data_IF_851233781606
#
_entry.id   IF_851233781606
#
_cell.length_a   1.000
_cell.length_b   1.000
_cell.length_c   1.000
_cell.angle_alpha   90.00
_cell.angle_beta   90.00
_cell.angle_gamma   90.00
#
_symmetry.space_group_name_H-M   'P 1'
#
loop_
_entity.id
_entity.type
_entity.pdbx_description
1 polymer ?
#
# COMPACT_ATOMS: atom_id res chain seq x y z
N UNK A 1 -3.34 -10.98 25.16
CA UNK A 1 -4.14 -10.32 23.90
C UNK A 1 -3.48 -10.60 22.58
N UNK A 2 -3.75 -10.75 21.14
CA UNK A 2 -3.17 -11.22 20.25
C UNK A 2 -3.62 -9.96 18.75
N UNK A 3 -4.61 -9.42 19.01
CA UNK A 3 -5.11 -8.61 18.02
C UNK A 3 -4.87 -6.93 18.48
N UNK A 4 -4.37 -6.09 18.11
CA UNK A 4 -3.97 -4.20 18.55
C UNK A 4 -4.70 -3.70 17.08
N UNK A 5 -5.40 -2.49 17.04
CA UNK A 5 -5.96 -1.71 16.80
C UNK A 5 -4.57 -0.70 15.66
N UNK A 6 -4.51 -0.88 14.93
CA UNK A 6 -3.77 -0.15 14.37
C UNK A 6 -4.05 1.39 14.41
N UNK A 7 -3.76 2.52 14.72
CA UNK A 7 -3.69 4.04 14.42
C UNK A 7 -3.26 4.77 13.29
N UNK A 8 -3.59 4.59 12.33
CA UNK A 8 -3.77 5.32 11.04
C UNK A 8 -3.12 6.82 11.28
N UNK A 9 -1.93 6.89 10.30
CA UNK A 9 -1.90 8.78 10.20
C UNK A 9 -2.25 9.37 9.32
N UNK A 10 -2.79 10.89 9.14
CA UNK A 10 -3.18 11.52 7.99
C UNK A 10 -2.00 12.26 7.69
N UNK A 11 -1.64 12.18 6.55
CA UNK A 11 -0.77 13.07 5.74
C UNK A 11 -1.06 13.76 4.99
N UNK A 12 -1.07 15.28 4.89
CA UNK A 12 -1.31 16.98 4.16
C UNK A 12 -0.47 16.58 2.81
N UNK A 13 -1.59 16.83 1.90
CA UNK A 13 -0.92 16.30 0.65
C UNK A 13 -1.63 17.62 -0.30
N UNK A 14 -0.66 17.97 -1.48
CA UNK A 14 -1.47 19.44 -2.42
C UNK A 14 -2.38 18.65 -3.69
N UNK A 15 -2.53 17.45 -3.65
CA UNK A 15 -2.85 16.63 -4.64
C UNK A 15 -3.98 15.71 -3.68
N UNK A 16 -4.25 15.95 -2.40
CA UNK A 16 -5.05 15.87 -1.77
C UNK A 16 -6.84 15.44 -2.56
N UNK A 17 -7.69 14.75 -1.78
CA UNK A 17 -9.03 14.38 -1.81
C UNK A 17 -9.65 14.03 -0.72
N UNK A 18 -9.42 13.65 0.16
CA UNK A 18 -10.14 13.71 1.74
C UNK A 18 -9.76 14.97 2.71
N UNK A 19 -10.79 15.08 2.92
CA UNK A 19 -11.07 16.24 4.08
C UNK A 19 -11.24 15.99 5.01
N UNK A 20 -10.61 16.81 6.03
CA UNK A 20 -10.46 15.89 7.84
C UNK A 20 -10.35 17.14 8.28
N UNK A 21 -11.22 18.03 9.29
CA UNK A 21 -11.31 19.29 9.52
C UNK A 21 -10.36 20.12 9.35
N UNK A 22 -10.75 20.85 8.03
CA UNK A 22 -10.31 21.32 7.23
C UNK A 22 -8.96 21.37 6.34
N UNK A 23 -8.00 20.26 6.70
CA UNK A 23 -6.94 19.61 6.23
C UNK A 23 -7.87 18.46 4.90
N UNK A 24 -6.43 19.06 4.04
CA UNK A 24 -6.37 18.12 2.74
C UNK A 24 -5.56 16.54 2.61
N UNK A 25 -5.88 15.82 3.00
CA UNK A 25 -5.60 14.75 3.52
C UNK A 25 -5.31 13.93 1.96
N UNK A 26 -4.14 13.57 1.76
CA UNK A 26 -3.82 12.75 0.12
C UNK A 26 -2.92 11.52 0.35
N UNK A 27 -2.75 10.97 1.82
CA UNK A 27 -2.00 9.84 2.32
C UNK A 27 -2.81 9.54 3.81
N UNK A 28 -2.89 8.16 3.85
CA UNK A 28 -3.42 7.81 5.27
C UNK A 28 -2.67 6.45 4.99
N UNK A 29 -1.50 6.76 6.14
CA UNK A 29 -0.85 5.49 6.53
C UNK A 29 -1.70 4.52 7.38
N UNK A 30 -1.54 3.51 7.22
CA UNK A 30 -2.52 2.44 7.38
C UNK A 30 -1.39 1.62 8.11
N UNK A 31 -0.09 1.25 7.66
CA UNK A 31 1.10 0.39 8.50
C UNK A 31 2.40 0.82 7.61
N UNK A 32 3.21 1.01 8.83
CA UNK A 32 4.52 1.46 8.38
C UNK A 32 5.66 0.95 9.56
N UNK A 33 6.55 0.66 9.61
CA UNK A 33 7.33 0.54 10.75
C UNK A 33 8.77 1.23 10.29
N UNK A 34 9.25 2.30 10.48
CA UNK A 34 10.54 2.81 10.71
C UNK A 34 11.12 3.95 11.58
N UNK A 35 11.75 4.39 11.37
CA UNK A 35 12.62 5.59 12.52
C UNK A 35 12.28 7.11 12.41
N UNK A 36 11.67 7.11 10.91
CA UNK A 36 10.91 8.25 10.89
C UNK A 36 9.64 8.99 10.63
N UNK A 37 8.93 7.44 10.32
CA UNK A 37 7.56 7.68 11.05
C UNK A 37 7.03 6.34 11.12
N UNK A 38 6.59 5.86 12.21
CA UNK A 38 5.77 4.71 12.29
C UNK A 38 4.15 4.97 12.79
N UNK A 39 3.68 3.93 12.64
CA UNK A 39 2.05 3.93 13.29
C UNK A 39 2.89 3.57 14.90
N UNK A 40 1.73 3.36 15.44
CA UNK A 40 1.37 3.35 16.78
C UNK A 40 -0.23 1.98 16.66
N UNK A 41 0.31 1.01 17.82
CA UNK A 41 -1.01 -0.11 18.20
C UNK A 41 -1.34 0.39 19.49
N UNK A 42 -2.74 0.54 19.63
CA UNK A 42 -3.20 0.18 20.98
C UNK A 42 -4.35 -1.28 21.13
N UNK A 43 -4.38 -1.30 22.51
CA UNK A 43 -4.28 -2.42 23.23
C UNK A 43 -6.13 -2.51 24.29
N UNK A 44 -6.52 -2.40 24.64
CA UNK A 44 -8.04 -3.26 24.98
C UNK A 44 -7.78 -1.81 26.19
N UNK A 45 -6.82 -1.85 26.97
CA UNK A 45 -7.08 -0.69 27.86
C UNK A 45 -6.44 0.33 27.77
N UNK A 46 -6.41 1.03 25.82
CA UNK A 46 -6.09 1.94 25.31
C UNK A 46 -4.93 2.39 25.66
N UNK A 47 -4.06 1.19 26.34
CA UNK A 47 -2.55 1.38 26.06
C UNK A 47 -1.88 1.46 24.91
N UNK A 48 -1.14 2.26 24.19
CA UNK A 48 0.15 3.00 23.03
C UNK A 48 0.80 2.34 22.78
N UNK A 49 1.41 1.50 21.95
CA UNK A 49 2.73 1.11 21.93
C UNK A 49 3.34 1.42 19.91
N UNK A 50 4.23 2.15 20.76
CA UNK A 50 4.99 2.48 18.61
C UNK A 50 5.31 0.85 18.47
N UNK A 51 5.25 0.74 17.00
CA UNK A 51 5.61 -0.32 15.85
C UNK A 51 6.80 -0.26 15.96
N UNK A 52 7.77 0.92 15.87
CA UNK A 52 9.21 0.84 15.68
C UNK A 52 9.65 0.77 16.76
N UNK A 53 9.26 0.81 17.98
CA UNK A 53 9.85 0.98 19.41
C UNK A 53 10.20 -0.90 19.45
N UNK A 54 8.74 -1.41 19.30
CA UNK A 54 8.48 -2.98 19.08
C UNK A 54 9.35 -3.60 18.40
N UNK A 55 9.77 -3.19 17.23
CA UNK A 55 10.60 -3.89 16.17
C UNK A 55 12.15 -4.00 16.45
N UNK A 56 12.17 -2.69 17.09
CA UNK A 56 14.45 -2.83 17.34
C UNK A 56 14.08 -3.49 18.54
N UNK A 57 13.05 -2.93 19.53
CA UNK A 57 13.26 -3.73 20.88
C UNK A 57 13.33 -5.00 21.11
N UNK A 58 13.42 -6.03 22.44
CA UNK A 58 13.63 -7.09 22.97
C UNK A 58 11.93 -8.09 22.26
N UNK A 59 11.08 -7.19 22.27
CA UNK A 59 9.55 -7.89 21.54
C UNK A 59 9.98 -7.99 20.30
N UNK A 60 10.90 -7.93 19.35
CA UNK A 60 10.62 -7.94 18.21
C UNK A 60 9.99 -9.72 17.69
N UNK A 61 10.58 -10.57 18.36
CA UNK A 61 10.14 -12.21 17.84
C UNK A 61 8.72 -12.25 18.47
N UNK A 62 8.00 -11.37 19.44
CA UNK A 62 6.69 -11.62 19.96
C UNK A 62 6.07 -10.86 18.62
N UNK A 63 6.03 -9.87 18.68
CA UNK A 63 5.44 -9.12 17.96
C UNK A 63 5.64 -9.09 16.21
N UNK A 64 6.14 -9.47 15.69
CA UNK A 64 6.81 -9.71 14.57
C UNK A 64 6.80 -10.91 13.90
N UNK A 65 7.25 -11.79 14.80
CA UNK A 65 7.82 -13.17 14.45
C UNK A 65 9.09 -13.90 13.93
N UNK A 66 9.70 -14.97 14.15
CA UNK A 66 10.58 -15.22 13.28
C UNK A 66 11.08 -14.82 12.10
N UNK A 67 10.41 -15.06 11.12
CA UNK A 67 10.62 -14.32 9.81
C UNK A 67 11.02 -13.42 9.58
N UNK A 68 10.64 -11.96 10.68
CA UNK A 68 11.27 -10.92 10.57
C UNK A 68 12.81 -10.34 11.37
N UNK A 69 12.78 -11.65 12.45
CA UNK A 69 13.63 -11.51 13.31
C UNK A 69 14.78 -10.92 12.43
N UNK A 70 15.95 -11.57 11.68
CA UNK A 70 16.73 -11.21 11.17
C UNK A 70 16.80 -9.77 10.17
N UNK A 71 16.08 -9.34 9.61
CA UNK A 71 15.85 -8.02 9.19
C UNK A 71 15.85 -6.96 10.02
N UNK A 72 16.90 -6.03 9.26
CA UNK A 72 17.23 -4.80 9.89
C UNK A 72 16.07 -4.10 9.72
N UNK A 73 14.96 -3.72 9.28
CA UNK A 73 13.91 -3.09 8.44
C UNK A 73 12.45 -3.59 7.86
N UNK A 74 11.51 -3.43 8.75
CA UNK A 74 10.55 -4.00 8.13
C UNK A 74 10.25 -3.50 6.75
N UNK A 75 10.04 -4.55 6.22
CA UNK A 75 9.83 -4.82 4.35
C UNK A 75 9.16 -4.46 4.00
N UNK A 76 7.87 -3.57 4.40
CA UNK A 76 6.90 -3.06 3.26
C UNK A 76 6.27 -2.23 4.57
N UNK A 77 5.53 -1.12 3.44
CA UNK A 77 4.48 -0.20 4.18
C UNK A 77 3.09 -0.36 3.60
N UNK A 78 2.01 0.22 4.13
CA UNK A 78 0.62 -0.23 3.64
C UNK A 78 0.52 1.89 3.69
N UNK A 79 -0.63 2.43 2.78
CA UNK A 79 -0.74 3.70 2.52
C UNK A 79 -2.34 3.38 1.98
N UNK A 80 -3.42 4.67 2.28
CA UNK A 80 -4.28 4.75 1.52
C UNK A 80 -3.63 6.07 0.54
N UNK A 81 -3.87 6.14 -0.63
CA UNK A 81 -3.81 7.34 -1.51
C UNK A 81 -4.94 7.94 -1.77
N UNK A 82 -5.48 9.20 -1.89
CA UNK A 82 -6.86 9.92 -2.39
C UNK A 82 -6.50 11.21 -3.09
N UNK A 83 -6.28 11.22 -4.34
CA UNK A 83 -5.87 11.77 -5.15
C UNK A 83 -6.96 12.87 -5.83
N UNK A 84 -6.93 14.05 -5.41
CA UNK A 84 -7.73 14.82 -6.46
C UNK A 84 -7.64 15.64 -7.59
N UNK A 85 -5.97 15.34 -7.75
CA UNK A 85 -5.05 16.11 -8.99
C UNK A 85 -3.94 15.02 -9.52
N UNK A 86 -3.20 14.77 -10.83
CA UNK A 86 -2.47 14.14 -10.59
C UNK A 86 -1.30 13.48 -9.74
N UNK A 87 -0.58 13.02 -9.71
CA UNK A 87 0.60 12.23 -8.85
C UNK A 87 1.85 12.45 -10.23
N UNK A 88 2.81 12.97 -9.49
CA UNK A 88 3.96 13.37 -10.46
C UNK A 88 3.97 11.79 -11.70
N UNK A 89 4.42 12.15 -12.82
CA UNK A 89 5.22 11.23 -13.86
C UNK A 89 6.46 10.46 -13.26
N UNK A 90 6.38 9.85 -12.83
CA UNK A 90 7.69 8.82 -11.82
C UNK A 90 8.05 7.47 -12.56
N UNK A 91 9.18 7.29 -11.77
CA UNK A 91 10.13 5.98 -11.52
C UNK A 91 10.71 5.95 -10.12
N UNK A 92 10.59 4.16 -9.91
CA UNK A 92 11.15 3.80 -8.84
C UNK A 92 12.84 3.21 -8.88
N UNK A 93 13.47 3.13 -7.98
CA UNK A 93 14.95 2.51 -8.29
C UNK A 93 14.73 0.90 -8.06
N UNK A 94 15.80 -0.16 -8.38
CA UNK A 94 15.12 -1.49 -8.48
C UNK A 94 14.79 -1.78 -6.89
N UNK A 95 15.33 -1.56 -5.99
CA UNK A 95 14.54 -1.71 -4.43
C UNK A 95 13.34 -1.44 -4.45
N UNK A 96 12.44 -0.55 -5.24
CA UNK A 96 10.88 -0.21 -4.63
C UNK A 96 10.47 -1.26 -5.47
N UNK A 97 9.46 -1.72 -4.89
CA UNK A 97 8.25 -2.42 -5.94
C UNK A 97 7.13 -1.48 -5.02
N UNK A 98 5.50 -1.66 -5.96
CA UNK A 98 4.86 -1.36 -5.28
C UNK A 98 3.58 -1.98 -5.65
N UNK A 99 2.05 -1.97 -5.34
CA UNK A 99 1.45 -2.74 -5.72
C UNK A 99 0.03 -1.78 -5.26
N UNK A 100 -1.00 -1.60 -6.35
CA UNK A 100 -2.34 -1.18 -6.10
C UNK A 100 -3.64 -1.38 -6.00
N UNK A 101 -4.18 -1.59 -5.00
CA UNK A 101 -5.63 -2.31 -5.22
C UNK A 101 -6.41 -1.02 -5.23
N UNK A 102 -7.38 -1.10 -6.14
CA UNK A 102 -7.98 0.39 -6.32
C UNK A 102 -9.34 0.15 -5.65
N UNK A 103 -9.53 1.03 -5.06
CA UNK A 103 -11.06 0.81 -3.75
C UNK A 103 -12.10 1.99 -4.41
N UNK A 104 -12.06 2.42 -6.04
CA UNK A 104 -13.03 3.39 -6.44
C UNK A 104 -13.01 2.82 -7.89
N UNK A 105 -13.99 2.55 -8.67
CA UNK A 105 -14.36 2.33 -9.67
C UNK A 105 -13.94 3.41 -10.83
N UNK A 106 -13.84 3.47 -12.01
CA UNK A 106 -13.06 4.57 -13.12
C UNK A 106 -12.06 5.07 -12.70
N UNK A 107 -10.96 4.68 -11.99
CA UNK A 107 -9.82 4.75 -11.70
C UNK A 107 -8.79 4.69 -12.40
N UNK A 108 -8.16 6.28 -12.90
CA UNK A 108 -7.32 6.38 -13.72
C UNK A 108 -5.42 6.69 -13.76
N UNK A 109 -5.17 5.54 -14.23
CA UNK A 109 -3.70 5.18 -14.07
C UNK A 109 -2.91 5.37 -15.13
N UNK A 110 -1.34 6.45 -14.91
CA UNK A 110 -0.34 5.57 -16.72
C UNK A 110 0.68 4.88 -15.81
N UNK A 111 0.92 3.63 -16.67
CA UNK A 111 1.37 2.51 -16.19
C UNK A 111 2.11 2.36 -17.19
N UNK A 112 3.56 2.00 -17.72
CA UNK A 112 4.50 1.95 -18.39
C UNK A 112 4.15 2.45 -19.74
N UNK A 113 5.10 2.12 -21.16
CA UNK A 113 4.99 2.49 -21.98
C UNK A 113 3.80 1.32 -23.22
N UNK A 114 3.38 1.90 -24.50
CA UNK A 114 2.95 0.76 -25.35
C UNK A 114 3.80 0.65 -26.23
N UNK A 115 4.33 1.96 -26.61
CA UNK A 115 5.65 1.55 -27.23
C UNK A 115 7.39 1.30 -26.58
N UNK A 116 8.09 1.33 -27.50
CA UNK A 116 9.78 1.50 -26.78
C UNK A 116 9.72 2.86 -27.46
N UNK A 117 10.65 3.86 -26.33
CA UNK A 117 10.93 5.21 -27.09
C UNK A 117 12.99 4.95 -26.76
N UNK A 118 13.32 5.93 -27.71
CA UNK A 118 14.76 6.02 -27.86
C UNK A 118 15.00 7.39 -26.82
N UNK A 119 16.14 6.56 -26.00
CA UNK A 119 16.61 7.77 -24.66
C UNK A 119 16.83 9.27 -25.70
N UNK A 120 17.34 9.69 -27.10
CA UNK A 120 17.24 10.78 -27.54
C UNK A 120 16.23 11.36 -28.10
N UNK A 121 15.55 10.83 -27.71
CA UNK A 121 13.81 11.28 -28.39
C UNK A 121 13.62 12.10 -27.10
N UNK A 122 13.65 11.73 -25.67
CA UNK A 122 12.91 11.96 -24.68
C UNK A 122 12.61 12.97 -24.03
N UNK A 123 11.22 13.23 -24.87
CA UNK A 123 10.51 14.92 -24.12
C UNK A 123 9.15 14.52 -23.12
N UNK A 124 8.44 15.23 -22.66
CA UNK A 124 6.95 15.31 -22.02
C UNK A 124 6.14 14.63 -22.53
N UNK A 125 6.32 15.38 -23.42
CA UNK A 125 4.78 14.82 -24.64
C UNK A 125 5.38 13.38 -25.46
N UNK A 126 6.99 12.89 -25.74
CA UNK A 126 6.94 11.62 -25.96
C UNK A 126 6.78 10.90 -24.97
N UNK A 127 7.05 10.79 -23.79
CA UNK A 127 6.70 10.08 -22.57
C UNK A 127 5.38 9.63 -22.96
N UNK A 128 4.42 10.90 -22.51
CA UNK A 128 2.74 11.12 -22.72
C UNK A 128 2.11 10.59 -23.56
N UNK A 129 2.64 10.81 -24.83
CA UNK A 129 2.14 9.95 -26.18
C UNK A 129 2.02 8.50 -26.23
N UNK A 130 3.01 7.98 -25.69
CA UNK A 130 3.23 6.35 -25.51
C UNK A 130 3.25 5.67 -24.27
N UNK A 131 2.90 6.23 -23.11
CA UNK A 131 1.77 6.01 -21.59
C UNK A 131 1.05 5.53 -22.11
N UNK A 132 0.61 4.00 -21.47
CA UNK A 132 -0.39 3.53 -20.98
C UNK A 132 -1.07 3.98 -20.34
N UNK A 133 -2.20 4.75 -20.77
CA UNK A 133 -3.86 5.33 -19.67
C UNK A 133 -4.66 4.11 -19.23
N UNK A 134 -4.81 3.83 -18.42
CA UNK A 134 -5.43 2.55 -17.80
C UNK A 134 -6.46 2.67 -16.76
N UNK A 135 -7.55 2.44 -17.38
CA UNK A 135 -8.91 2.75 -16.55
C UNK A 135 -9.02 1.11 -15.53
N UNK A 136 -9.32 1.39 -14.17
CA UNK A 136 -9.65 0.56 -13.54
C UNK A 136 -10.65 0.36 -12.52
N UNK A 137 -10.88 -0.61 -12.32
CA UNK A 137 -12.90 -1.11 -11.58
C UNK A 137 -12.11 -1.02 -10.09
N UNK A 138 -12.80 -1.21 -8.94
CA UNK A 138 -12.99 -1.06 -7.61
C UNK A 138 -12.65 -3.09 -7.47
N UNK A 139 -11.40 -2.94 -6.70
CA UNK A 139 -10.35 -4.16 -6.79
C UNK A 139 -9.90 -4.92 -7.72
N UNK A 140 -9.82 -3.98 -8.89
CA UNK A 140 -8.78 -3.82 -9.76
C UNK A 140 -6.89 -4.53 -9.21
N UNK A 141 -6.36 -4.63 -9.53
CA UNK A 141 -4.89 -4.53 -8.44
C UNK A 141 -4.02 -4.31 -9.94
N UNK A 142 -2.85 -3.42 -9.79
CA UNK A 142 -2.10 -3.25 -10.49
C UNK A 142 -0.52 -3.98 -9.89
N UNK A 143 0.34 -4.03 -10.64
CA UNK A 143 2.09 -4.19 -9.56
C UNK A 143 2.67 -3.09 -10.54
N UNK A 144 3.49 -2.33 -9.77
CA UNK A 144 4.79 -1.22 -10.28
C UNK A 144 5.91 -1.97 -10.37
N UNK A 145 6.45 -2.32 -10.60
CA UNK A 145 7.86 -2.94 -10.80
C UNK A 145 8.73 -1.90 -10.68
N UNK A 146 10.28 -1.93 -10.28
CA UNK A 146 10.75 -1.01 -10.25
C UNK A 146 11.60 -0.60 -12.03
N UNK A 147 11.45 0.66 -12.01
CA UNK A 147 11.78 1.15 -13.24
C UNK A 147 10.56 1.42 -13.79
N UNK A 148 9.60 1.31 -13.56
CA UNK A 148 8.21 1.85 -14.92
C UNK A 148 7.79 2.53 -14.15
N UNK A 149 7.82 2.93 -15.44
CA UNK A 149 6.99 4.70 -15.42
C UNK A 149 5.63 4.66 -15.01
N UNK A 150 5.19 5.80 -14.64
CA UNK A 150 4.05 5.63 -14.13
C UNK A 150 3.35 6.66 -13.22
N UNK A 151 1.82 6.88 -12.75
CA UNK A 151 1.75 8.25 -12.49
C UNK A 151 -0.04 7.49 -11.76
N UNK A 152 -0.18 8.08 -10.71
CA UNK A 152 -1.75 8.10 -10.65
C UNK A 152 -2.24 9.31 -10.74
N UNK A 153 -3.23 9.02 -11.61
CA UNK A 153 -3.76 10.20 -12.26
C UNK A 153 -5.21 10.91 -10.79
N UNK A 154 -6.20 11.80 -11.50
CA UNK A 154 -6.82 12.38 -10.70
C UNK A 154 -8.03 11.86 -10.49
N UNK A 155 -8.78 12.19 -8.56
CA UNK A 155 -9.99 11.26 -8.88
C UNK A 155 -9.50 9.61 -8.38
N UNK A 156 -8.96 9.27 -7.94
CA UNK A 156 -8.48 8.26 -7.35
C UNK A 156 -8.42 7.90 -5.93
N UNK A 157 -8.96 6.89 -5.60
CA UNK A 157 -8.57 6.18 -3.82
C UNK A 157 -8.09 4.88 -4.27
N UNK A 158 -6.69 4.88 -3.59
CA UNK A 158 -5.61 3.77 -4.00
C UNK A 158 -5.21 3.12 -2.61
N UNK A 159 -5.07 1.69 -2.40
CA UNK A 159 -4.65 0.70 -1.32
C UNK A 159 -2.88 0.33 -1.63
N UNK A 160 -2.20 1.50 -1.44
CA UNK A 160 -0.69 0.91 -1.72
C UNK A 160 -0.47 0.17 -0.84
N UNK A 161 0.48 -1.42 -1.34
CA UNK A 161 1.42 -1.71 -0.20
C UNK A 161 3.05 -2.11 -1.31
N UNK A 162 3.57 -1.37 -0.67
CA UNK A 162 5.04 -1.25 -1.17
C UNK A 162 6.06 -1.77 -0.35
N UNK A 163 7.26 -2.07 -1.26
CA UNK A 163 8.73 -1.83 -0.04
C UNK A 163 8.48 -1.00 0.56
N UNK A 164 9.29 -1.03 2.20
CA UNK A 164 9.60 0.36 3.05
C UNK A 164 11.07 0.93 2.26
N UNK A 165 10.70 1.76 1.32
CA UNK A 165 11.96 2.60 0.78
C UNK A 165 11.50 3.55 0.06
N UNK A 166 11.74 4.53 0.49
CA UNK A 166 11.10 5.76 0.06
C UNK A 166 12.11 6.65 -0.81
N UNK A 167 11.90 5.90 -2.16
CA UNK A 167 12.79 7.08 -3.43
C UNK A 167 11.77 6.77 -4.37
N UNK A 168 12.25 8.19 -4.57
CA UNK A 168 10.73 8.43 -6.14
C UNK A 168 11.49 9.69 -6.88
N UNK A 169 11.83 8.46 -8.18
CA UNK A 169 12.54 9.75 -9.10
C UNK A 169 11.35 9.92 -10.25
N UNK A 170 11.05 11.59 -10.01
CA UNK A 170 10.10 12.58 -10.50
C UNK A 170 10.72 13.70 -12.13
N UNK A 171 10.12 13.13 -13.10
CA UNK A 171 10.10 13.44 -14.07
C UNK A 171 9.48 15.11 -14.64
N UNK A 172 8.03 14.76 -14.09
CA UNK A 172 7.29 15.88 -14.13
C UNK A 172 6.24 15.93 -12.88
N UNK A 173 6.18 17.16 -12.59
CA UNK A 173 4.80 16.88 -11.66
C UNK A 173 3.57 17.51 -11.58
N UNK A 174 3.54 18.16 -13.20
CA UNK A 174 2.15 18.50 -13.16
C UNK A 174 2.44 20.36 -12.48
N UNK A 175 0.80 20.76 -11.84
CA UNK A 175 0.93 21.63 -10.98
C UNK A 175 1.50 21.96 -9.23
N UNK A 176 1.92 20.65 -9.26
CA UNK A 176 1.89 20.44 -7.74
C UNK A 176 3.64 20.60 -7.20
N UNK A 177 4.32 21.34 -8.05
CA UNK A 177 5.43 21.96 -7.74
C UNK A 177 6.57 21.66 -6.81
N UNK A 178 6.93 19.87 -6.97
CA UNK A 178 7.87 19.25 -6.05
C UNK A 178 9.08 19.35 -6.91
N UNK A 179 10.20 19.03 -6.41
CA UNK A 179 11.38 18.74 -7.07
C UNK A 179 11.17 18.31 -8.13
N UNK A 180 12.45 17.87 -9.01
CA UNK A 180 12.15 17.24 -10.36
C UNK A 180 13.71 16.80 -10.29
N UNK A 181 13.58 15.34 -10.41
CA UNK A 181 14.99 14.75 -10.44
C UNK A 181 14.86 13.52 -12.25
N UNK A 182 14.83 14.97 -12.92
CA UNK A 182 14.99 14.11 -14.02
C UNK A 182 16.29 13.31 -14.96
N UNK A 183 17.55 13.28 -14.70
CA UNK A 183 18.48 13.00 -14.52
C UNK A 183 18.30 11.55 -13.89
N UNK A 184 18.20 11.83 -12.28
CA UNK A 184 17.67 10.36 -11.83
C UNK A 184 16.54 9.04 -12.43
N UNK A 185 15.75 10.01 -12.94
CA UNK A 185 14.36 9.67 -13.58
C UNK A 185 14.93 8.64 -14.98
N UNK A 186 15.57 9.48 -15.75
CA UNK A 186 16.45 8.87 -17.14
C UNK A 186 17.20 7.46 -16.73
N UNK A 187 18.35 7.78 -15.77
CA UNK A 187 18.92 6.71 -15.47
C UNK A 187 18.45 5.40 -14.90
N UNK A 188 16.92 5.69 -14.11
CA UNK A 188 16.26 4.57 -13.12
C UNK A 188 15.19 3.72 -14.53
N UNK A 189 14.87 4.76 -15.46
CA UNK A 189 13.62 4.36 -16.23
C UNK A 189 13.75 3.57 -17.78
N UNK A 190 13.07 2.65 -17.38
CA UNK A 190 12.63 1.54 -18.05
C UNK A 190 11.32 2.13 -19.65
N UNK A 191 12.66 2.27 -20.89
CA UNK A 191 11.89 3.13 -21.74
C UNK A 191 11.21 1.92 -23.09
N UNK A 192 11.58 0.56 -22.64
CA UNK A 192 10.83 -0.75 -23.32
C UNK A 192 9.56 -0.76 -23.50
N UNK A 193 8.41 -1.27 -24.45
CA UNK A 193 7.39 -1.73 -24.26
C UNK A 193 6.53 -2.07 -22.79
N UNK A 194 6.09 -1.86 -22.64
CA UNK A 194 5.29 -2.69 -20.95
C UNK A 194 3.98 -3.99 -20.95
N UNK A 195 4.10 -4.76 -20.86
CA UNK A 195 3.56 -6.00 -20.63
C UNK A 195 2.59 -5.91 -19.79
N UNK A 196 1.15 -5.16 -20.15
CA UNK A 196 -0.09 -5.46 -19.25
C UNK A 196 -0.09 -6.05 -18.53
N UNK A 197 -0.45 -7.08 -19.30
CA UNK A 197 -1.06 -8.68 -18.76
C UNK A 197 -0.24 -9.05 -17.75
N UNK A 198 0.79 -9.09 -17.66
CA UNK A 198 1.45 -9.43 -16.33
C UNK A 198 1.87 -8.62 -15.20
N UNK A 199 0.98 -7.49 -15.08
CA UNK A 199 1.02 -6.08 -14.00
C UNK A 199 -0.29 -6.06 -13.83
N UNK A 200 -1.64 -6.22 -14.16
CA UNK A 200 -3.20 -5.42 -14.12
C UNK A 200 -3.60 -7.21 -13.73
N UNK A 201 -4.22 -7.28 -13.25
CA UNK A 201 -5.63 -8.15 -12.59
C UNK A 201 -6.63 -7.56 -12.00
N UNK A 202 -7.36 -8.34 -12.91
CA UNK A 202 -8.82 -8.06 -12.48
C UNK A 202 -9.59 -9.44 -11.46
N UNK A 203 -10.24 -8.90 -10.48
CA UNK A 203 -10.92 -9.99 -9.95
C UNK A 203 -9.98 -10.64 -8.81
N UNK A 204 -9.24 -9.69 -8.68
CA UNK A 204 -7.86 -10.02 -7.57
C UNK A 204 -7.97 -10.75 -6.42
N UNK A 205 -7.34 -12.01 -6.28
CA UNK A 205 -7.56 -12.38 -4.96
C UNK A 205 -6.28 -12.87 -4.22
N UNK A 206 -4.98 -12.66 -4.54
CA UNK A 206 -3.59 -13.16 -4.28
C UNK A 206 -2.58 -12.48 -4.80
N UNK A 207 -1.45 -12.23 -4.10
CA UNK A 207 -0.30 -11.73 -4.28
C UNK A 207 1.15 -11.87 -3.78
N UNK A 208 2.27 -12.23 -4.10
CA UNK A 208 3.45 -12.42 -3.53
C UNK A 208 4.96 -12.12 -4.04
N UNK A 209 5.28 -11.14 -3.52
CA UNK A 209 6.54 -10.77 -3.81
C UNK A 209 7.50 -11.36 -2.52
N UNK A 210 8.90 -10.98 -2.79
CA UNK A 210 10.14 -11.23 -2.03
C UNK A 210 9.82 -10.64 -0.61
N UNK A 211 9.17 -9.30 -0.51
CA UNK A 211 9.01 -8.70 0.81
C UNK A 211 7.57 -8.99 1.18
N UNK A 212 6.45 -9.51 0.74
CA UNK A 212 5.03 -8.99 1.33
C UNK A 212 4.15 -10.33 0.30
N UNK A 213 3.23 -10.48 1.33
CA UNK A 213 2.34 -11.28 0.25
C UNK A 213 0.84 -10.41 0.25
N UNK A 214 -0.08 -10.33 0.10
CA UNK A 214 -0.77 -9.97 -0.37
C UNK A 214 -2.60 -11.12 -0.61
N UNK A 215 -3.79 -11.23 0.46
CA UNK A 215 -4.89 -11.97 0.16
C UNK A 215 -5.92 -10.93 0.35
N UNK A 216 -6.93 -10.69 -0.76
CA UNK A 216 -7.93 -10.49 -0.99
C UNK A 216 -9.21 -11.03 -0.55
N UNK A 217 -9.61 -11.08 0.52
CA UNK A 217 -10.80 -12.11 1.27
C UNK A 217 -12.23 -10.94 1.13
N UNK A 218 -13.42 -11.62 0.75
CA UNK A 218 -14.50 -11.26 0.80
C UNK A 218 -15.11 -12.41 1.77
N UNK A 219 -15.74 -11.50 2.75
CA UNK A 219 -16.07 -12.77 4.46
C UNK A 219 -17.83 -12.40 3.85
N UNK A 220 -18.83 -13.53 3.93
CA UNK A 220 -20.14 -13.86 3.88
C UNK A 220 -20.32 -14.53 5.46
N UNK A 221 -20.67 -14.55 6.25
CA UNK A 221 -20.57 -14.81 7.56
C UNK A 221 -19.26 -15.40 8.17
N UNK A 222 -18.74 -16.59 8.41
CA UNK A 222 -17.86 -16.97 9.11
C UNK A 222 -16.22 -17.30 8.23
N UNK A 223 -15.32 -17.15 8.32
CA UNK A 223 -14.28 -17.63 8.09
C UNK A 223 -13.13 -17.77 9.05
N UNK A 224 -12.43 -19.16 9.65
CA UNK A 224 -11.06 -18.95 10.17
C UNK A 224 -9.83 -18.88 9.46
N UNK A 225 -9.13 -18.26 10.16
CA UNK A 225 -7.42 -17.98 9.42
C UNK A 225 -6.13 -18.67 10.49
N UNK A 226 -5.81 -19.37 9.90
CA UNK A 226 -5.03 -20.38 10.77
C UNK A 226 -3.51 -19.31 11.22
N UNK A 227 -2.57 -19.79 12.22
CA UNK A 227 -1.49 -19.45 12.75
C UNK A 227 -0.40 -19.61 11.32
N UNK A 228 0.24 -17.99 11.54
CA UNK A 228 1.37 -18.18 10.61
C UNK A 228 2.48 -17.65 11.47
N UNK A 229 3.71 -17.80 11.04
CA UNK A 229 5.33 -17.54 11.91
C UNK A 229 5.83 -16.06 12.10
N UNK A 230 4.66 -15.22 11.50
CA UNK A 230 4.81 -13.66 11.18
C UNK A 230 3.56 -13.06 11.67
N UNK A 231 3.63 -11.43 12.52
CA UNK A 231 2.57 -10.76 11.78
C UNK A 231 1.07 -10.94 10.37
N UNK A 232 0.28 -10.19 11.39
CA UNK A 232 -0.46 -10.07 10.07
C UNK A 232 -1.05 -8.93 9.99
N UNK A 233 -1.05 -8.15 8.67
CA UNK A 233 -2.22 -6.93 8.71
C UNK A 233 -3.14 -7.01 7.99
N UNK A 234 -4.22 -6.44 9.22
CA UNK A 234 -5.88 -6.73 8.20
C UNK A 234 -6.43 -5.73 8.08
N UNK A 235 -6.94 -5.11 6.95
CA UNK A 235 -7.35 -4.02 6.64
C UNK A 235 -8.91 -4.28 6.25
N UNK A 236 -9.72 -3.76 6.42
CA UNK A 236 -11.12 -3.70 6.53
C UNK A 236 -11.70 -2.47 5.56
N UNK A 237 -11.62 -3.08 4.14
CA UNK A 237 -11.49 -2.58 3.01
C UNK A 237 -13.66 -2.01 2.73
N UNK A 238 -14.50 -2.48 3.47
CA UNK A 238 -16.21 -2.53 3.37
C UNK A 238 -16.41 -3.54 4.51
N UNK A 239 -17.62 -2.84 4.81
CA UNK A 239 -18.57 -3.37 5.23
C UNK A 239 -17.83 -3.54 7.20
N UNK A 240 -18.50 -4.74 7.73
CA UNK A 240 -18.17 -4.15 9.16
C UNK A 240 -18.53 -5.57 9.99
N UNK A 241 -18.21 -5.91 10.78
CA UNK A 241 -17.64 -7.37 11.81
C UNK A 241 -17.41 -7.38 12.97
N UNK A 242 -16.73 -8.71 13.26
CA UNK A 242 -15.95 -9.29 14.75
C UNK A 242 -14.95 -10.01 13.79
N UNK A 243 -13.37 -9.76 14.85
CA UNK A 243 -12.27 -10.60 14.75
C UNK A 243 -12.75 -10.94 15.65
N UNK A 244 -12.20 -12.48 16.12
CA UNK A 244 -12.25 -13.39 17.33
C UNK A 244 -11.44 -14.08 16.87
N UNK A 245 -10.61 -14.41 18.50
CA UNK A 245 -9.91 -15.11 18.77
C UNK A 245 -10.55 -15.63 20.20
N UNK A 246 -9.82 -16.96 20.62
CA UNK A 246 -9.98 -17.92 21.50
C UNK A 246 -10.57 -16.82 23.10
N UNK A 247 -9.75 -15.59 23.32
CA UNK A 247 -9.91 -14.90 24.41
C UNK A 247 -10.56 -13.67 24.37
N UNK A 248 -10.88 -13.25 22.88
CA UNK A 248 -11.28 -11.70 22.52
C UNK A 248 -12.08 -11.84 21.49
N UNK A 249 -13.52 -11.29 21.62
CA UNK A 249 -13.84 -10.61 20.05
C UNK A 249 -13.37 -9.35 19.89
N UNK A 250 -13.12 -8.66 19.03
CA UNK A 250 -13.24 -7.66 18.25
C UNK A 250 -14.05 -6.04 17.33
N UNK A 251 -14.90 -5.81 17.63
CA UNK A 251 -15.78 -4.93 16.30
C UNK A 251 -14.57 -4.47 15.58
N UNK A 252 -14.84 -4.97 14.16
CA UNK A 252 -14.19 -3.75 12.60
C UNK A 252 -15.23 -3.55 12.07
N UNK A 253 -14.65 -2.27 11.55
CA UNK A 253 -15.57 -1.34 10.57
C UNK A 253 -14.59 -1.28 9.22
N UNK A 254 -15.39 -0.37 8.46
CA UNK A 254 -14.48 -0.22 6.92
C UNK A 254 -13.13 0.80 7.62
N UNK A 255 -11.95 0.93 6.70
CA UNK A 255 -11.27 1.70 6.94
C UNK A 255 -10.29 1.09 8.36
N UNK A 256 -10.67 0.41 9.00
CA UNK A 256 -9.88 -0.03 10.14
C UNK A 256 -8.69 -0.78 9.68
N UNK A 257 -7.75 -0.95 10.57
CA UNK A 257 -6.50 -1.54 10.74
C UNK A 257 -6.48 -2.36 11.59
N UNK A 258 -5.88 -3.61 11.84
CA UNK A 258 -5.74 -4.24 12.57
C UNK A 258 -3.95 -5.41 12.45
N UNK A 259 -3.20 -5.10 13.84
CA UNK A 259 -2.40 -5.99 13.51
C UNK A 259 -2.45 -7.28 14.27
N UNK A 260 -2.52 -8.57 13.94
CA UNK A 260 -2.56 -9.87 14.52
C UNK A 260 -1.10 -10.29 14.97
N UNK A 261 -1.13 -10.55 16.13
CA UNK A 261 0.28 -11.35 16.28
C UNK A 261 0.85 -12.42 15.61
N UNK A 262 1.87 -12.92 15.66
CA UNK A 262 2.61 -14.43 15.17
C UNK A 262 1.80 -14.86 15.85
N UNK A 263 1.86 -16.17 15.57
CA UNK A 263 1.21 -17.78 15.91
C UNK A 263 0.01 -17.50 16.53
N UNK A 264 -1.34 -16.52 16.17
CA UNK A 264 -2.24 -16.85 16.55
C UNK A 264 -3.08 -17.17 15.47
N UNK A 265 -4.24 -18.01 15.82
CA UNK A 265 -5.42 -18.18 15.02
C UNK A 265 -6.28 -16.72 15.62
N UNK A 266 -7.44 -16.60 14.30
CA UNK A 266 -8.67 -16.07 14.63
C UNK A 266 -9.74 -16.43 13.77
N UNK A 267 -11.09 -16.14 13.82
CA UNK A 267 -11.99 -16.03 13.20
C UNK A 267 -12.67 -14.95 12.65
N UNK A 268 -13.11 -14.56 11.42
CA UNK A 268 -13.90 -12.90 11.05
C UNK A 268 -15.00 -13.21 10.56
N UNK A 269 -16.10 -13.19 11.36
CA UNK A 269 -17.35 -13.21 11.38
C UNK A 269 -17.93 -11.70 10.63
N UNK A 270 -18.82 -11.77 9.70
CA UNK A 270 -19.25 -10.60 9.72
C UNK A 270 -19.86 -10.45 7.72
N UNK A 271 -19.92 -9.44 7.28
CA UNK A 271 -20.29 -9.30 5.70
C UNK A 271 -19.26 -8.15 5.63
N UNK A 272 -18.10 -8.41 4.82
CA UNK A 272 -17.12 -7.73 4.71
C UNK A 272 -15.85 -7.80 3.58
N UNK A 273 -15.25 -7.02 2.53
CA UNK A 273 -14.21 -7.28 2.38
C UNK A 273 -12.65 -7.01 3.28
N UNK A 274 -12.09 -7.34 3.05
CA UNK A 274 -10.81 -7.35 3.87
C UNK A 274 -8.80 -7.80 2.82
N UNK A 275 -8.41 -7.13 3.36
CA UNK A 275 -6.73 -7.29 2.58
C UNK A 275 -6.29 -7.80 4.04
N UNK A 276 -5.29 -9.03 3.58
CA UNK A 276 -4.28 -9.47 4.48
C UNK A 276 -3.31 -9.20 4.31
N UNK A 277 -1.96 -8.47 4.82
CA UNK A 277 -0.98 -8.13 4.00
C UNK A 277 0.30 -9.03 5.47
N UNK A 278 1.43 -9.95 5.00
CA UNK A 278 2.10 -10.46 5.36
C UNK A 278 3.36 -10.70 4.84
#
# INVERSE_FOLDING_TARGET
MKIYKVISIDVEKIWGAKKINKKVIGEVIKFEVNNQQSNYIEDDNKNIYSLYQLYIGPQKEEFFGKKYLRRKQFPFLIKYIYSSKKLSLQVHPKSKKETWLFLKDNSKILLGLNKSIKKRNLNLDTILSNSNIIICNKYDFAVVNPSTIHSILENNVVCEVQNNYDVTYRYFDWDNNRELTQKEFVENARFSKFNMKKNIYHNFKRFKSSNFKINKVNIKGEKYFGKKNCCQIVLVLNGNGTINTANKSLRVKKDETYFILPYSDYTIFGNLDILIVF
#
